data_IF_691413719131
#
_entry.id   IF_691413719131
#
_cell.length_a   1.000
_cell.length_b   1.000
_cell.length_c   1.000
_cell.angle_alpha   90.00
_cell.angle_beta   90.00
_cell.angle_gamma   90.00
#
_symmetry.space_group_name_H-M   'P 1'
#
loop_
_entity.id
_entity.type
_entity.pdbx_description
1 polymer ?
#
# COMPACT_ATOMS: atom_id res chain seq x y z
N UNK A 1 41.93 20.83 22.42
CA UNK A 1 41.10 21.15 21.42
C UNK A 1 40.52 19.62 20.81
N UNK A 2 39.59 19.36 20.77
CA UNK A 2 38.76 18.48 20.62
C UNK A 2 38.69 18.48 19.04
N UNK A 3 39.41 17.92 18.16
CA UNK A 3 38.80 17.32 16.36
C UNK A 3 37.47 16.46 16.62
N UNK A 4 36.50 16.93 16.81
CA UNK A 4 35.28 15.92 16.60
C UNK A 4 35.22 16.27 15.18
N UNK A 5 35.91 15.33 14.47
CA UNK A 5 35.46 14.53 13.77
C UNK A 5 34.25 13.28 13.38
N UNK A 6 33.33 14.17 13.19
CA UNK A 6 31.98 13.34 13.48
C UNK A 6 30.98 13.29 12.01
N UNK A 7 32.08 12.93 10.86
CA UNK A 7 31.70 12.27 9.53
C UNK A 7 31.09 11.36 9.94
N UNK A 8 29.83 11.38 10.65
CA UNK A 8 28.90 10.11 10.55
C UNK A 8 28.77 9.57 9.36
N UNK A 9 29.18 8.74 8.89
CA UNK A 9 28.99 7.91 7.17
C UNK A 9 27.48 7.29 7.85
N UNK A 10 26.70 7.94 6.52
CA UNK A 10 25.27 7.57 6.53
C UNK A 10 25.21 5.95 6.57
N UNK A 11 24.38 5.67 6.82
CA UNK A 11 24.14 4.26 7.23
C UNK A 11 24.41 3.52 5.73
N UNK A 12 25.36 2.94 5.42
CA UNK A 12 25.82 1.83 3.60
C UNK A 12 24.48 0.87 3.97
N UNK A 13 23.69 1.04 2.80
CA UNK A 13 22.52 0.16 2.55
C UNK A 13 20.99 1.04 2.76
N UNK A 14 20.71 2.36 2.94
CA UNK A 14 19.60 3.17 2.83
C UNK A 14 18.94 2.81 1.85
N UNK A 15 17.82 2.63 1.63
CA UNK A 15 16.80 2.88 0.22
C UNK A 15 17.30 4.45 -0.14
N UNK A 16 17.05 4.74 -1.36
CA UNK A 16 18.15 6.13 -2.28
C UNK A 16 16.60 6.98 -1.66
N UNK A 17 15.69 7.44 -0.83
CA UNK A 17 14.69 8.17 -1.13
C UNK A 17 15.26 8.06 0.90
N UNK A 18 15.24 7.95 1.80
CA UNK A 18 15.34 7.72 3.08
C UNK A 18 17.02 8.19 2.62
N UNK A 19 17.86 7.77 2.10
CA UNK A 19 19.31 8.53 2.15
C UNK A 19 18.89 10.13 1.66
N UNK A 20 18.12 10.20 0.56
CA UNK A 20 17.89 11.65 0.45
C UNK A 20 17.21 12.44 1.46
N UNK A 21 16.27 11.68 2.21
CA UNK A 21 15.60 12.40 3.29
C UNK A 21 16.45 12.66 4.67
N UNK A 22 17.77 11.81 5.04
CA UNK A 22 18.62 11.67 5.54
C UNK A 22 19.49 13.14 5.67
N UNK A 23 20.45 13.33 4.60
CA UNK A 23 21.27 14.09 4.00
C UNK A 23 20.64 15.70 4.30
N UNK A 24 19.31 15.68 3.91
CA UNK A 24 18.47 16.74 3.96
C UNK A 24 18.22 17.10 5.20
N UNK A 25 18.23 16.49 6.46
CA UNK A 25 18.34 16.53 7.78
C UNK A 25 19.29 16.45 8.16
N UNK A 26 20.06 16.41 7.86
CA UNK A 26 21.46 16.41 8.17
C UNK A 26 22.39 17.88 7.68
N UNK A 27 21.67 18.56 6.89
CA UNK A 27 21.83 19.64 6.17
C UNK A 27 21.04 20.81 6.77
N UNK A 28 19.77 20.64 7.65
CA UNK A 28 19.05 21.41 8.22
C UNK A 28 20.10 21.94 10.01
N UNK A 29 20.31 20.60 10.39
CA UNK A 29 21.43 20.17 11.36
C UNK A 29 22.43 21.46 11.18
N UNK A 30 23.38 21.31 9.83
CA UNK A 30 24.30 22.07 9.70
C UNK A 30 23.97 24.25 10.00
N UNK A 31 23.03 23.79 9.24
CA UNK A 31 22.20 25.06 9.42
C UNK A 31 21.99 25.53 10.94
N UNK A 32 21.97 25.38 12.37
CA UNK A 32 21.45 24.98 13.59
C UNK A 32 23.03 25.63 13.69
N UNK A 33 24.18 25.20 13.20
CA UNK A 33 25.22 25.58 13.94
C UNK A 33 26.12 24.50 14.60
N UNK A 34 27.02 24.77 15.79
CA UNK A 34 27.62 23.68 16.30
C UNK A 34 27.32 23.06 17.46
N UNK A 35 25.46 22.71 17.32
CA UNK A 35 24.62 22.54 18.08
C UNK A 35 24.78 21.01 18.48
N UNK A 36 25.01 20.54 19.46
CA UNK A 36 24.65 19.31 20.30
C UNK A 36 23.51 18.13 20.49
N UNK A 37 23.34 17.23 19.60
CA UNK A 37 22.35 16.66 19.32
C UNK A 37 21.31 16.74 21.16
N UNK A 38 21.14 16.97 22.17
CA UNK A 38 21.14 17.37 23.31
C UNK A 38 20.28 18.79 23.22
N UNK A 39 21.40 19.52 22.95
CA UNK A 39 20.68 21.21 22.91
C UNK A 39 19.84 21.26 21.91
N UNK A 40 20.10 20.63 20.56
CA UNK A 40 18.54 20.65 19.85
C UNK A 40 17.40 19.90 20.48
N UNK A 41 17.01 18.88 21.14
CA UNK A 41 16.13 18.58 21.47
C UNK A 41 15.96 19.46 22.62
N UNK A 42 16.44 19.88 23.27
CA UNK A 42 16.00 20.75 24.20
C UNK A 42 15.10 22.17 23.28
N UNK A 43 15.75 22.45 22.71
CA UNK A 43 15.44 23.92 21.73
C UNK A 43 13.92 22.85 21.21
N UNK A 44 13.86 21.93 20.91
CA UNK A 44 12.73 21.39 20.06
C UNK A 44 11.98 21.06 21.16
N UNK A 45 11.87 21.06 22.14
CA UNK A 45 11.06 20.41 23.37
C UNK A 45 10.67 21.57 24.15
N UNK A 46 11.20 22.87 23.84
CA UNK A 46 10.36 24.50 24.17
C UNK A 46 9.37 24.59 23.21
N UNK A 47 9.65 24.15 21.80
CA UNK A 47 8.56 23.99 20.84
C UNK A 47 7.32 23.06 20.58
N UNK A 48 7.24 22.61 21.84
CA UNK A 48 6.58 21.24 22.32
C UNK A 48 6.92 19.87 21.74
N UNK A 49 7.99 19.89 20.99
CA UNK A 49 8.73 18.37 20.46
C UNK A 49 9.77 17.95 21.31
N UNK A 50 9.13 17.15 22.11
CA UNK A 50 10.45 16.42 23.13
C UNK A 50 10.77 14.87 22.20
N UNK A 51 12.10 15.20 22.10
CA UNK A 51 12.57 13.97 21.47
C UNK A 51 13.82 13.35 22.18
N UNK A 52 14.25 11.99 22.42
CA UNK A 52 15.79 11.88 22.97
C UNK A 52 16.88 11.94 22.18
N UNK A 53 17.78 12.35 22.32
CA UNK A 53 18.93 12.50 21.60
C UNK A 53 19.62 10.80 20.73
N UNK A 54 18.87 10.19 21.38
CA UNK A 54 18.89 8.97 20.64
C UNK A 54 17.98 8.78 19.30
N UNK A 55 17.41 9.10 19.19
CA UNK A 55 15.86 9.40 18.38
C UNK A 55 16.17 10.38 17.55
N UNK A 56 16.46 11.75 17.62
CA UNK A 56 17.12 12.85 16.71
C UNK A 56 18.54 12.19 16.13
N UNK A 57 19.29 11.31 16.58
CA UNK A 57 20.48 10.15 15.93
C UNK A 57 20.02 9.32 15.10
N UNK A 58 19.13 9.00 15.13
CA UNK A 58 18.17 7.46 14.39
C UNK A 58 17.43 8.35 13.08
N UNK A 59 17.11 9.58 13.33
CA UNK A 59 16.25 10.09 12.38
C UNK A 59 17.30 11.35 11.17
N UNK A 60 18.76 11.76 11.95
CA UNK A 60 19.39 12.17 11.55
C UNK A 60 20.21 11.35 10.49
N UNK A 61 20.67 9.67 10.78
CA UNK A 61 21.06 8.87 10.37
C UNK A 61 20.36 7.61 9.21
N UNK A 62 18.80 8.38 9.25
CA UNK A 62 17.89 7.71 8.03
C UNK A 62 17.64 6.56 8.85
N UNK A 63 17.31 5.83 9.52
CA UNK A 63 17.57 4.68 10.10
C UNK A 63 16.03 4.54 10.58
N UNK A 64 15.57 5.83 10.83
CA UNK A 64 14.19 5.68 10.86
C UNK A 64 13.36 7.50 10.39
N UNK A 65 12.54 7.06 9.89
CA UNK A 65 11.85 7.93 8.90
C UNK A 65 11.41 8.43 10.10
N UNK A 66 11.33 10.25 10.50
CA UNK A 66 10.80 11.47 11.54
C UNK A 66 9.23 11.50 10.74
N UNK A 67 8.42 11.98 11.66
CA UNK A 67 6.72 12.26 11.08
C UNK A 67 6.96 13.89 10.44
N UNK A 68 6.78 14.16 9.35
CA UNK A 68 6.73 15.34 8.75
C UNK A 68 6.60 16.94 9.66
N UNK A 69 5.65 16.31 10.68
CA UNK A 69 5.56 17.81 11.70
C UNK A 69 7.00 17.67 12.43
N UNK A 70 8.17 17.08 12.58
CA UNK A 70 9.42 17.13 13.10
C UNK A 70 9.96 18.13 12.09
N UNK A 71 10.40 17.42 10.89
CA UNK A 71 10.82 18.35 9.71
C UNK A 71 10.52 19.56 9.61
N UNK A 72 9.37 20.32 9.58
CA UNK A 72 8.84 21.33 9.68
C UNK A 72 9.26 22.24 11.37
N UNK A 73 9.20 21.40 11.93
CA UNK A 73 9.72 22.17 13.44
C UNK A 73 11.23 22.14 13.43
N UNK A 74 12.13 21.71 12.55
CA UNK A 74 13.76 21.71 12.22
C UNK A 74 14.12 22.73 11.84
N UNK A 75 13.40 22.64 10.25
CA UNK A 75 13.41 23.54 8.86
C UNK A 75 12.24 25.01 9.99
N UNK A 76 11.94 25.02 11.03
CA UNK A 76 11.78 26.56 11.60
C UNK A 76 12.19 27.00 12.41
N UNK A 77 13.17 25.85 13.06
CA UNK A 77 14.53 26.16 14.11
C UNK A 77 15.70 26.57 13.66
N UNK A 78 15.60 26.07 12.38
CA UNK A 78 16.81 26.45 11.21
C UNK A 78 16.53 28.30 10.30
N UNK A 79 15.49 28.24 10.24
CA UNK A 79 14.92 29.80 9.84
C UNK A 79 15.29 30.65 11.16
N UNK A 80 14.88 30.31 11.90
CA UNK A 80 15.27 30.95 13.24
C UNK A 80 16.46 31.55 13.70
N UNK A 81 17.67 30.43 13.48
CA UNK A 81 19.29 30.36 13.53
C UNK A 81 19.64 31.01 12.44
N UNK A 82 19.36 30.56 11.39
CA UNK A 82 20.58 30.89 9.89
C UNK A 82 19.94 32.02 9.55
N UNK A 83 18.61 32.20 9.42
CA UNK A 83 18.00 33.75 8.65
C UNK A 83 17.53 32.79 7.30
N UNK A 84 16.56 33.64 6.70
CA UNK A 84 15.92 32.99 5.64
C UNK A 84 17.17 32.88 4.53
N UNK A 85 18.46 33.40 4.52
CA UNK A 85 19.09 33.09 3.42
C UNK A 85 19.93 31.95 3.01
N UNK A 86 19.86 31.36 4.13
CA UNK A 86 20.76 30.53 4.56
C UNK A 86 19.89 29.24 4.44
N UNK A 87 18.33 28.96 4.47
CA UNK A 87 17.62 28.21 4.20
C UNK A 87 16.86 28.12 2.99
N UNK A 88 17.23 28.76 1.95
CA UNK A 88 16.61 29.01 0.96
C UNK A 88 17.05 28.17 -0.02
N UNK A 89 17.90 27.11 0.21
CA UNK A 89 18.53 25.98 -0.49
C UNK A 89 17.60 24.80 -0.15
N UNK A 90 16.99 25.17 0.93
CA UNK A 90 15.62 23.62 1.32
C UNK A 90 14.85 24.45 1.50
N UNK A 91 13.89 24.50 1.04
CA UNK A 91 12.37 25.35 1.22
C UNK A 91 11.59 24.18 1.94
N UNK A 92 10.81 24.59 2.45
CA UNK A 92 9.71 23.87 3.04
C UNK A 92 9.22 22.89 2.39
N UNK A 93 8.87 23.04 0.83
CA UNK A 93 8.19 22.12 0.29
C UNK A 93 9.10 21.08 -0.77
N UNK A 94 10.11 21.62 -1.04
CA UNK A 94 11.08 20.77 -1.42
C UNK A 94 11.63 19.28 -0.21
N UNK A 95 11.57 19.66 0.80
CA UNK A 95 11.70 19.08 2.10
C UNK A 95 10.46 18.42 1.66
N UNK A 96 9.35 18.59 1.99
CA UNK A 96 7.61 17.91 1.81
C UNK A 96 7.77 16.62 0.66
N UNK A 97 8.48 17.30 -0.51
CA UNK A 97 8.98 16.31 -1.57
C UNK A 97 9.26 15.02 -1.11
N UNK A 98 11.01 15.85 -0.50
CA UNK A 98 11.89 14.66 0.00
C UNK A 98 11.09 13.40 0.87
N UNK A 99 10.34 13.95 2.04
CA UNK A 99 10.04 13.39 2.68
C UNK A 99 8.54 12.43 2.26
N UNK A 100 8.09 12.74 1.22
CA UNK A 100 6.70 11.95 0.79
C UNK A 100 7.28 10.92 -0.15
N UNK A 101 8.28 11.12 -0.75
CA UNK A 101 9.72 10.25 -1.79
C UNK A 101 10.11 9.55 -0.82
N UNK A 102 10.34 9.40 0.43
CA UNK A 102 11.18 8.72 1.02
C UNK A 102 10.24 7.28 1.85
N UNK A 103 10.93 6.20 1.96
CA UNK A 103 9.61 4.90 1.98
C UNK A 103 9.65 5.11 3.65
N UNK A 104 8.56 5.06 4.04
CA UNK A 104 8.48 4.19 4.78
C UNK A 104 9.08 3.46 5.78
N UNK A 105 9.57 2.93 7.08
CA UNK A 105 10.26 1.84 6.94
C UNK A 105 9.42 0.83 6.84
N UNK A 106 8.98 0.12 6.38
CA UNK A 106 8.35 -0.83 5.90
C UNK A 106 9.16 -1.87 5.93
N UNK A 107 8.76 -3.49 7.50
CA UNK A 107 8.90 -4.08 7.52
C UNK A 107 10.30 -5.18 7.09
N UNK A 108 10.87 -5.18 7.72
CA UNK A 108 12.69 -5.82 7.77
C UNK A 108 12.16 -7.02 6.27
N UNK A 109 10.75 -7.54 6.29
CA UNK A 109 10.45 -8.60 5.19
C UNK A 109 10.29 -8.37 3.96
N UNK A 110 9.61 -6.44 3.84
CA UNK A 110 9.51 -5.96 2.43
C UNK A 110 10.33 -5.42 1.82
N UNK A 111 12.07 -5.59 2.11
CA UNK A 111 12.74 -4.83 1.32
C UNK A 111 13.34 -6.19 0.38
N UNK A 112 13.40 -8.03 0.57
CA UNK A 112 13.22 -8.81 0.21
C UNK A 112 12.04 -8.49 -0.99
N UNK A 113 10.83 -8.68 -0.03
CA UNK A 113 9.96 -8.81 -1.18
C UNK A 113 9.51 -7.89 -2.26
N UNK A 114 10.69 -6.63 -2.23
CA UNK A 114 10.28 -5.21 -3.29
C UNK A 114 10.87 -5.60 -4.88
N UNK A 115 12.45 -6.43 -3.90
CA UNK A 115 13.39 -6.74 -4.70
C UNK A 115 12.79 -7.54 -5.55
N UNK A 116 12.43 -8.95 -5.19
CA UNK A 116 10.99 -9.89 -5.95
C UNK A 116 10.38 -9.43 -6.46
N UNK A 117 9.58 -8.20 -5.44
CA UNK A 117 8.16 -7.48 -7.06
C UNK A 117 8.96 -6.95 -8.29
N UNK A 118 9.67 -6.10 -7.96
CA UNK A 118 10.78 -5.46 -9.44
C UNK A 118 11.40 -6.50 -10.37
N UNK A 119 11.80 -7.68 -9.78
CA UNK A 119 12.43 -8.70 -10.45
C UNK A 119 10.96 -9.34 -11.57
N UNK A 120 10.25 -9.61 -10.57
CA UNK A 120 8.93 -10.09 -11.49
C UNK A 120 8.52 -9.39 -12.13
N UNK A 121 8.50 -7.84 -11.85
CA UNK A 121 7.99 -6.50 -13.03
C UNK A 121 9.05 -6.70 -14.30
N UNK A 122 10.15 -6.59 -14.16
CA UNK A 122 11.06 -6.85 -15.04
C UNK A 122 11.02 -8.35 -16.33
N UNK A 123 10.73 -9.23 -15.31
CA UNK A 123 10.39 -10.81 -16.01
C UNK A 123 8.85 -11.12 -17.14
N UNK A 124 7.99 -10.06 -16.02
CA UNK A 124 6.64 -10.11 -16.88
C UNK A 124 6.55 -9.19 -17.94
N UNK A 125 7.76 -7.76 -17.87
CA UNK A 125 7.84 -7.19 -19.42
C UNK A 125 8.78 -7.80 -20.36
N UNK A 126 9.57 -9.01 -20.18
CA UNK A 126 10.16 -9.22 -20.61
C UNK A 126 9.74 -10.68 -21.34
N UNK A 127 8.76 -11.25 -20.59
CA UNK A 127 7.75 -12.53 -21.60
C UNK A 127 6.63 -11.94 -22.58
N UNK A 128 6.23 -10.19 -21.66
CA UNK A 128 5.10 -9.77 -22.53
C UNK A 128 5.93 -9.40 -24.08
N UNK A 129 6.94 -9.23 -24.01
CA UNK A 129 7.98 -8.68 -25.29
C UNK A 129 8.52 -9.79 -26.20
N UNK A 130 8.35 -10.93 -25.09
CA UNK A 130 8.97 -12.02 -26.27
C UNK A 130 7.79 -12.95 -27.01
N UNK A 131 6.42 -12.47 -26.38
CA UNK A 131 5.33 -12.76 -27.19
C UNK A 131 4.71 -12.09 -28.13
N UNK A 132 5.29 -10.90 -28.30
CA UNK A 132 4.95 -10.06 -29.35
C UNK A 132 5.41 -10.34 -30.78
N UNK A 133 6.83 -10.89 -30.31
CA UNK A 133 7.85 -11.50 -31.31
C UNK A 133 7.25 -12.69 -32.25
N UNK A 134 6.57 -13.42 -31.13
CA UNK A 134 5.80 -14.81 -31.72
C UNK A 134 4.38 -14.69 -32.20
N UNK A 135 4.05 -13.71 -31.81
CA UNK A 135 3.03 -13.09 -32.96
C UNK A 135 3.11 -12.63 -34.04
N UNK A 136 4.22 -12.47 -34.68
CA UNK A 136 4.19 -11.76 -35.77
C UNK A 136 4.81 -12.71 -36.99
N UNK A 137 4.75 -14.34 -36.83
CA UNK A 137 4.42 -15.49 -38.00
C UNK A 137 3.60 -15.20 -38.78
N UNK A 138 4.11 -14.28 -39.91
CA UNK A 138 2.31 -13.76 -40.75
C UNK A 138 2.32 -15.53 -41.54
N UNK A 139 1.14 -15.95 -40.90
CA UNK A 139 0.67 -17.12 -41.93
C UNK A 139 -0.02 -16.76 -42.99
N UNK A 140 0.80 -16.88 -44.31
CA UNK A 140 0.71 -16.88 -45.59
C UNK A 140 -0.41 -18.46 -45.76
N UNK A 141 -1.55 -17.41 -45.81
CA UNK A 141 -2.31 -18.12 -46.81
C UNK A 141 -3.24 -17.15 -47.22
N UNK A 142 -3.24 -16.79 -48.41
CA UNK A 142 -4.27 -15.74 -49.82
C UNK A 142 -5.66 -16.26 -49.75
N UNK A 143 -5.55 -14.94 -49.91
CA UNK A 143 -7.37 -14.92 -49.79
C UNK A 143 -7.70 -12.88 -50.45
N UNK A 144 -7.92 -12.99 -52.08
CA UNK A 144 -8.09 -11.27 -52.06
C UNK A 144 -9.17 -10.96 -52.03
N UNK A 145 -9.79 -9.77 -51.15
CA UNK A 145 -10.34 -8.65 -51.45
C UNK A 145 -10.82 -7.31 -50.08
N UNK A 146 -10.20 -6.62 -50.56
CA UNK A 146 -10.98 -5.21 -50.29
C UNK A 146 -10.74 -4.20 -49.03
N UNK A 147 -9.99 -3.68 -49.08
CA UNK A 147 -9.84 -1.99 -48.12
C UNK A 147 -11.28 -1.74 -48.15
N UNK A 148 -11.78 -1.37 -46.72
CA UNK A 148 -12.22 -0.25 -46.23
C UNK A 148 -12.17 0.03 -44.87
N UNK A 149 -11.78 1.27 -44.00
CA UNK A 149 -12.33 1.45 -43.48
C UNK A 149 -12.30 0.90 -41.26
N UNK A 150 -11.65 1.21 -41.33
CA UNK A 150 -11.26 1.19 -39.96
C UNK A 150 -12.42 2.29 -38.78
N UNK A 151 -13.75 1.46 -38.99
CA UNK A 151 -14.37 1.55 -37.68
C UNK A 151 -13.91 1.33 -36.42
N UNK A 152 -13.96 1.86 -35.30
CA UNK A 152 -13.77 1.41 -33.93
C UNK A 152 -14.78 0.64 -33.25
N UNK A 153 -13.70 -0.92 -33.10
CA UNK A 153 -14.89 -2.17 -32.96
C UNK A 153 -15.72 -1.55 -31.90
N UNK A 154 -16.95 -1.69 -31.58
CA UNK A 154 -18.01 -1.95 -30.52
C UNK A 154 -16.66 -2.87 -29.34
N UNK A 155 -17.07 -1.74 -28.08
CA UNK A 155 -16.12 -2.72 -27.14
C UNK A 155 -17.64 -3.26 -26.28
N UNK A 156 -17.45 -4.90 -26.24
CA UNK A 156 -18.84 -5.48 -25.83
C UNK A 156 -19.11 -4.96 -24.66
N UNK A 157 -20.50 -4.66 -24.33
CA UNK A 157 -20.71 -3.71 -23.56
C UNK A 157 -21.40 -4.64 -22.09
N UNK A 158 -20.87 -6.11 -21.94
CA UNK A 158 -21.29 -7.14 -21.13
C UNK A 158 -20.01 -7.41 -19.80
N UNK A 159 -19.19 -7.20 -20.08
CA UNK A 159 -17.82 -7.22 -19.56
C UNK A 159 -17.61 -5.73 -18.42
N UNK A 160 -18.13 -5.51 -17.48
CA UNK A 160 -17.26 -4.33 -16.28
C UNK A 160 -16.63 -3.58 -16.93
N UNK A 161 -15.84 -2.68 -16.29
CA UNK A 161 -14.02 -2.10 -16.44
C UNK A 161 -13.66 -3.37 -15.99
N UNK A 162 -12.59 -4.06 -16.37
CA UNK A 162 -11.34 -5.04 -16.11
C UNK A 162 -10.63 -4.46 -15.29
N UNK A 163 -10.57 -2.95 -15.04
CA UNK A 163 -9.91 -2.70 -14.07
C UNK A 163 -10.43 -2.62 -12.51
N UNK A 164 -11.72 -2.59 -12.46
CA UNK A 164 -12.50 -2.87 -11.31
C UNK A 164 -12.74 -4.23 -11.00
N UNK A 165 -12.74 -5.26 -11.51
CA UNK A 165 -12.73 -6.90 -11.00
C UNK A 165 -11.39 -7.08 -10.49
N UNK A 166 -10.20 -6.25 -11.08
CA UNK A 166 -9.04 -6.71 -10.48
C UNK A 166 -8.91 -5.98 -8.84
N UNK A 167 -9.37 -4.95 -8.98
CA UNK A 167 -9.26 -4.16 -7.35
C UNK A 167 -10.28 -4.96 -6.61
N UNK A 168 -11.01 -5.44 -6.71
CA UNK A 168 -12.01 -5.68 -6.40
C UNK A 168 -11.78 -7.23 -5.47
N UNK A 169 -11.04 -8.16 -6.94
CA UNK A 169 -10.62 -9.48 -6.53
C UNK A 169 -9.48 -9.39 -5.16
N UNK A 170 -8.47 -8.15 -5.11
CA UNK A 170 -7.57 -7.49 -4.73
C UNK A 170 -7.79 -8.01 -2.79
N UNK A 171 -8.91 -6.86 -2.81
CA UNK A 171 -9.54 -7.13 -1.84
C UNK A 171 -10.42 -7.58 -0.82
N UNK A 172 -10.86 -8.45 -1.91
CA UNK A 172 -11.37 -9.59 -1.53
C UNK A 172 -10.66 -10.72 -1.12
N UNK A 173 -9.78 -10.99 -1.43
CA UNK A 173 -8.44 -12.21 -1.11
C UNK A 173 -7.63 -11.49 -0.18
N UNK A 174 -7.40 -10.25 0.65
CA UNK A 174 -6.87 -9.39 1.97
C UNK A 174 -7.51 -10.28 2.93
N UNK A 175 -8.94 -9.86 2.37
CA UNK A 175 -10.19 -9.83 3.68
C UNK A 175 -9.82 -11.99 4.30
N UNK A 176 -9.83 -12.88 3.02
CA UNK A 176 -9.53 -14.27 3.17
C UNK A 176 -8.42 -14.81 3.74
N UNK A 177 -7.32 -14.02 3.04
CA UNK A 177 -6.50 -14.55 4.17
C UNK A 177 -6.19 -13.80 5.13
N UNK A 178 -6.60 -12.98 5.91
CA UNK A 178 -6.24 -12.55 7.24
C UNK A 178 -7.37 -13.10 8.25
N UNK A 179 -8.43 -13.28 7.65
CA UNK A 179 -9.65 -14.35 8.30
C UNK A 179 -9.31 -15.95 8.44
N UNK A 180 -8.29 -15.97 7.61
CA UNK A 180 -7.75 -17.75 7.22
C UNK A 180 -6.84 -17.89 7.84
N UNK A 181 -5.88 -16.86 8.36
CA UNK A 181 -4.57 -16.59 8.94
C UNK A 181 -4.54 -16.27 10.70
N UNK A 182 -6.08 -15.53 10.78
CA UNK A 182 -6.35 -15.76 12.52
C UNK A 182 -7.05 -16.94 12.77
N UNK A 183 -7.76 -17.75 12.05
CA UNK A 183 -8.06 -19.10 12.40
C UNK A 183 -7.06 -19.74 12.42
N UNK A 184 -6.55 -20.06 11.92
CA UNK A 184 -5.06 -21.10 11.77
C UNK A 184 -4.20 -20.88 12.35
N UNK A 185 -4.34 -19.81 13.84
CA UNK A 185 -3.80 -19.32 14.23
C UNK A 185 -4.43 -19.90 15.87
N UNK A 186 -5.20 -20.33 15.61
CA UNK A 186 -6.35 -20.91 17.31
C UNK A 186 -7.15 -19.48 17.58
N UNK A 187 -7.43 -18.41 16.44
CA UNK A 187 -7.70 -17.24 17.44
C UNK A 187 -9.13 -17.06 16.34
N UNK A 188 -9.79 -18.15 16.71
CA UNK A 188 -11.29 -18.36 15.74
C UNK A 188 -11.94 -16.71 16.19
N UNK A 189 -12.19 -16.54 17.40
CA UNK A 189 -13.02 -15.25 17.72
C UNK A 189 -12.57 -14.06 17.12
N UNK A 190 -11.66 -13.91 16.79
CA UNK A 190 -10.63 -12.57 16.02
C UNK A 190 -10.85 -12.47 14.63
N UNK A 191 -10.84 -14.31 14.16
CA UNK A 191 -11.61 -13.99 12.81
C UNK A 191 -12.54 -13.68 12.43
N UNK A 192 -13.80 -14.19 13.34
CA UNK A 192 -14.91 -13.91 13.35
C UNK A 192 -14.96 -12.07 13.63
N UNK A 193 -14.93 -11.54 14.63
CA UNK A 193 -14.51 -10.27 14.67
C UNK A 193 -14.35 -9.20 13.52
N UNK A 194 -13.13 -9.34 13.05
CA UNK A 194 -12.32 -9.12 12.04
C UNK A 194 -13.82 -8.89 10.15
N UNK A 195 -14.44 -10.42 10.58
CA UNK A 195 -15.13 -10.63 9.12
C UNK A 195 -16.23 -9.62 9.71
N UNK A 196 -16.77 -9.36 10.80
CA UNK A 196 -18.03 -8.35 10.79
C UNK A 196 -17.24 -7.29 10.85
N UNK A 197 -16.52 -6.52 11.13
CA UNK A 197 -15.72 -5.23 11.47
C UNK A 197 -15.53 -4.99 9.72
N UNK A 198 -15.23 -5.71 8.68
CA UNK A 198 -15.02 -5.88 7.16
C UNK A 198 -15.77 -5.75 6.85
N UNK A 199 -17.09 -6.30 7.43
CA UNK A 199 -18.59 -6.58 6.45
C UNK A 199 -19.44 -5.72 5.65
N UNK A 200 -19.39 -4.19 6.34
CA UNK A 200 -19.78 -3.06 6.16
C UNK A 200 -19.08 -2.20 4.89
N UNK A 201 -17.79 -2.38 4.89
CA UNK A 201 -16.56 -1.27 4.07
C UNK A 201 -16.58 -2.34 2.99
N UNK A 202 -16.57 -3.47 3.08
CA UNK A 202 -17.09 -4.18 1.43
C UNK A 202 -17.84 -4.28 0.38
N UNK A 203 -18.16 -4.22 -1.28
CA UNK A 203 -18.61 -4.13 -2.14
C UNK A 203 -19.57 -5.48 -2.01
N UNK A 204 -20.68 -5.33 -2.45
CA UNK A 204 -21.39 -6.83 -2.67
C UNK A 204 -20.51 -7.81 -3.86
N UNK A 205 -19.65 -7.23 -4.62
CA UNK A 205 -19.10 -8.62 -5.23
C UNK A 205 -17.72 -8.63 -4.62
N UNK A 206 -17.22 -7.45 -3.69
CA UNK A 206 -16.14 -8.39 -2.55
C UNK A 206 -16.42 -9.24 -1.63
N UNK A 207 -17.71 -8.84 -1.26
CA UNK A 207 -18.15 -10.01 -0.27
C UNK A 207 -18.37 -11.31 -1.05
N UNK A 208 -19.20 -11.44 -2.29
CA UNK A 208 -19.07 -12.74 -2.48
C UNK A 208 -17.82 -12.95 -3.10
N UNK A 209 -16.71 -12.28 -3.37
CA UNK A 209 -15.63 -13.10 -4.18
C UNK A 209 -14.54 -13.63 -2.60
N UNK A 210 -15.23 -12.72 -1.36
CA UNK A 210 -14.42 -13.07 -0.08
C UNK A 210 -15.07 -14.58 -0.08
N UNK A 211 -16.30 -14.77 -0.02
CA UNK A 211 -16.82 -15.87 0.61
C UNK A 211 -16.33 -17.23 -0.38
N UNK A 212 -16.09 -17.08 -1.45
CA UNK A 212 -15.69 -17.81 -2.82
C UNK A 212 -14.20 -18.26 -2.20
N UNK A 213 -13.76 -17.54 -1.75
CA UNK A 213 -11.86 -17.34 -1.14
C UNK A 213 -11.91 -18.34 -0.25
N UNK A 214 -13.11 -17.84 0.62
CA UNK A 214 -13.10 -18.87 2.15
C UNK A 214 -13.73 -20.03 2.09
N UNK A 215 -14.36 -20.35 0.88
CA UNK A 215 -14.88 -21.61 0.85
C UNK A 215 -13.99 -22.67 -0.01
N UNK A 216 -13.08 -22.24 -0.55
CA UNK A 216 -11.77 -23.23 -1.15
C UNK A 216 -10.61 -23.14 -0.10
N UNK A 217 -10.74 -22.48 1.10
CA UNK A 217 -9.77 -22.64 2.57
C UNK A 217 -10.62 -23.03 3.57
N UNK A 218 -11.48 -22.46 4.21
CA UNK A 218 -12.01 -22.64 5.90
C UNK A 218 -13.44 -22.69 5.44
N UNK A 219 -14.05 -23.77 4.95
CA UNK A 219 -15.36 -23.81 4.94
C UNK A 219 -16.29 -23.51 6.02
N UNK A 220 -16.03 -23.76 7.21
CA UNK A 220 -16.35 -22.54 8.68
C UNK A 220 -16.63 -21.37 8.61
N UNK A 221 -15.17 -20.54 8.04
CA UNK A 221 -15.39 -19.24 7.92
C UNK A 221 -16.14 -18.65 7.08
N UNK A 222 -16.33 -19.57 5.60
CA UNK A 222 -17.42 -19.76 5.14
C UNK A 222 -18.30 -19.44 5.15
N UNK A 223 -19.07 -20.22 6.03
CA UNK A 223 -20.63 -20.01 6.34
C UNK A 223 -20.39 -18.96 7.05
N UNK A 224 -19.51 -18.72 8.26
CA UNK A 224 -19.59 -17.72 9.15
C UNK A 224 -19.88 -16.07 8.55
N UNK A 225 -19.02 -16.33 7.21
CA UNK A 225 -19.64 -14.82 6.12
C UNK A 225 -20.40 -14.30 5.88
N UNK A 226 -21.24 -16.04 5.24
CA UNK A 226 -22.35 -15.68 4.89
C UNK A 226 -23.65 -15.46 5.92
N UNK A 227 -23.19 -15.52 6.76
CA UNK A 227 -24.36 -15.40 7.78
C UNK A 227 -24.20 -13.99 8.20
N UNK A 228 -22.77 -13.56 8.48
CA UNK A 228 -22.66 -12.00 8.94
C UNK A 228 -23.59 -11.30 8.13
N UNK A 229 -22.74 -11.55 6.40
CA UNK A 229 -23.22 -10.61 5.44
C UNK A 229 -25.02 -10.70 5.79
N UNK A 230 -25.25 -11.74 5.23
CA UNK A 230 -27.06 -11.67 5.60
C UNK A 230 -27.53 -11.13 6.19
N UNK A 231 -27.49 -11.01 7.85
CA UNK A 231 -27.43 -10.39 9.03
C UNK A 231 -27.56 -8.82 8.99
N UNK A 232 -26.10 -8.45 8.93
CA UNK A 232 -25.81 -6.96 8.86
C UNK A 232 -25.59 -5.77 7.48
N UNK A 233 -26.10 -6.53 6.24
CA UNK A 233 -26.42 -5.90 5.11
C UNK A 233 -27.52 -5.75 5.11
N UNK A 234 -27.61 -4.14 4.18
CA UNK A 234 -29.09 -4.00 3.79
C UNK A 234 -29.69 -4.88 2.87
N UNK A 235 -30.74 -4.48 2.62
CA UNK A 235 -31.60 -6.32 1.81
C UNK A 235 -31.32 -6.12 0.43
N UNK A 236 -31.08 -4.71 -0.17
CA UNK A 236 -30.56 -4.73 -1.18
C UNK A 236 -29.15 -5.25 -1.78
N UNK A 237 -28.38 -5.22 -0.32
CA UNK A 237 -27.10 -5.26 -0.83
C UNK A 237 -26.87 -6.77 -0.93
N UNK A 238 -27.44 -7.41 0.28
CA UNK A 238 -28.20 -9.57 0.44
C UNK A 238 -28.11 -9.53 -0.84
N UNK A 239 -29.24 -8.83 -1.55
CA UNK A 239 -29.72 -9.69 -2.71
C UNK A 239 -28.33 -9.17 -4.20
N UNK A 240 -27.84 -8.46 -4.01
CA UNK A 240 -26.47 -8.25 -5.17
C UNK A 240 -26.02 -9.23 -4.69
N UNK A 241 -24.99 -9.30 -3.05
CA UNK A 241 -24.08 -10.27 -3.26
C UNK A 241 -24.80 -12.23 -3.27
N UNK A 242 -25.91 -12.28 -3.67
CA UNK A 242 -26.62 -13.40 -3.63
C UNK A 242 -26.70 -13.67 -5.10
N UNK A 243 -26.70 -12.71 -5.64
CA UNK A 243 -26.77 -12.48 -7.26
C UNK A 243 -25.40 -12.86 -7.89
N UNK A 244 -24.62 -12.42 -7.25
CA UNK A 244 -22.71 -11.75 -7.64
C UNK A 244 -22.57 -14.19 -7.37
N UNK A 245 -22.83 -14.25 -5.68
CA UNK A 245 -22.39 -15.73 -5.61
C UNK A 245 -23.33 -16.69 -6.25
N UNK A 246 -24.47 -16.50 -7.18
CA UNK A 246 -24.94 -17.59 -8.13
C UNK A 246 -24.25 -17.57 -9.16
N UNK A 247 -23.75 -15.87 -10.01
CA UNK A 247 -22.58 -16.25 -11.25
C UNK A 247 -21.58 -16.66 -10.71
N UNK A 248 -21.35 -17.08 -9.84
CA UNK A 248 -19.98 -17.41 -9.10
C UNK A 248 -19.68 -18.95 -9.59
N UNK A 249 -21.53 -19.50 -9.09
CA UNK A 249 -22.06 -20.50 -9.08
C UNK A 249 -21.74 -21.25 -7.48
N UNK A 250 -22.06 -20.58 -6.16
CA UNK A 250 -22.31 -21.25 -5.03
C UNK A 250 -24.02 -20.82 -5.17
N UNK A 251 -24.30 -21.46 -5.26
CA UNK A 251 -25.96 -21.65 -5.53
C UNK A 251 -26.24 -21.69 -4.12
N UNK A 252 -25.80 -22.60 -3.35
CA UNK A 252 -26.18 -22.93 -1.98
C UNK A 252 -25.80 -21.81 -1.02
N UNK A 253 -24.36 -20.91 -1.03
CA UNK A 253 -24.19 -19.44 -0.34
C UNK A 253 -25.05 -18.61 -0.93
N UNK A 254 -25.38 -18.53 -2.51
CA UNK A 254 -26.82 -17.69 -2.53
C UNK A 254 -27.72 -17.66 -1.66
N UNK A 255 -28.32 -19.04 -1.71
CA UNK A 255 -29.64 -19.42 -0.60
C UNK A 255 -29.59 -19.49 0.88
N UNK A 256 -28.32 -19.56 1.16
CA UNK A 256 -27.94 -19.31 2.73
C UNK A 256 -27.61 -17.91 2.84
N UNK A 257 -27.24 -17.09 2.48
CA UNK A 257 -27.11 -15.28 2.78
C UNK A 257 -28.80 -14.84 2.75
N UNK A 258 -29.56 -14.88 1.50
CA UNK A 258 -30.49 -14.57 1.78
C UNK A 258 -31.73 -15.21 2.85
N UNK A 259 -30.86 -16.20 3.23
CA UNK A 259 -32.10 -16.84 4.50
C UNK A 259 -31.76 -16.11 5.54
N UNK A 260 -30.64 -15.58 5.80
CA UNK A 260 -30.07 -15.52 6.84
C UNK A 260 -30.42 -13.90 6.72
N UNK A 261 -30.78 -13.35 5.69
CA UNK A 261 -31.43 -11.88 6.00
C UNK A 261 -32.92 -11.93 6.50
N UNK A 262 -33.17 -13.29 6.42
CA UNK A 262 -35.12 -13.03 6.62
C UNK A 262 -35.14 -13.37 8.01
N UNK A 263 -34.08 -13.85 9.15
CA UNK A 263 -33.79 -14.18 10.35
C UNK A 263 -33.51 -13.22 11.23
#
# INVERSE_FOLDING_TARGET
MPSNDNERQTSTGLPPGRQRLADAIAELYKLLGELTLAQVSELLAAKNWRKDPSELSRYRSGRRKPPFTFVRQLHALALERAGSDAVATLPLDKLRQIHTAAESTLCPSCGPLRIENGQLRTEISRLASSQEDTDSEPANNAGPHASTDATPLPVPSGLGDRQRSAHDVSAARQVAMAATRLHKSGKTDHAVSWLQDVSTSLTPLESAASIVLLREGEGRLADTAVNIHGRTRAERDVLRIALELFEMGLDQDARAILRAAVR
#
